data_IF_500966741691
#
_entry.id   IF_500966741691
#
_cell.length_a   1.000
_cell.length_b   1.000
_cell.length_c   1.000
_cell.angle_alpha   90.00
_cell.angle_beta   90.00
_cell.angle_gamma   90.00
#
_symmetry.space_group_name_H-M   'P 1'
#
loop_
_entity.id
_entity.type
_entity.pdbx_description
1 polymer ?
#
# COMPACT_ATOMS: atom_id res chain seq x y z
N UNK A 1 11.45 -0.57 13.89
CA UNK A 1 11.15 -2.13 13.41
C UNK A 1 10.02 -2.32 14.74
N UNK A 2 10.30 -2.91 15.90
CA UNK A 2 9.82 -3.21 17.11
C UNK A 2 8.32 -2.39 17.47
N UNK A 3 8.60 -1.35 17.28
CA UNK A 3 7.63 -0.46 17.84
C UNK A 3 5.82 -0.52 16.78
N UNK A 4 6.53 -0.30 15.30
CA UNK A 4 5.60 -0.54 14.50
C UNK A 4 4.87 -2.04 14.30
N UNK A 5 6.30 -3.14 14.44
CA UNK A 5 5.28 -4.53 14.58
C UNK A 5 4.31 -4.50 15.90
N UNK A 6 4.76 -3.72 16.72
CA UNK A 6 3.89 -3.96 18.14
C UNK A 6 2.42 -3.17 17.88
N UNK A 7 2.67 -2.26 17.19
CA UNK A 7 1.60 -1.30 17.24
C UNK A 7 0.75 -1.68 16.11
N UNK A 8 1.23 -2.72 15.16
CA UNK A 8 0.18 -3.20 14.36
C UNK A 8 -0.45 -4.64 15.10
N UNK A 9 0.24 -5.59 15.49
CA UNK A 9 -0.20 -6.36 16.65
C UNK A 9 -1.12 -6.04 17.43
N UNK A 10 -1.74 -4.95 18.35
CA UNK A 10 -2.30 -4.03 18.89
C UNK A 10 -3.54 -4.01 18.14
N UNK A 11 -3.39 -3.54 16.91
CA UNK A 11 -4.03 -2.59 16.05
C UNK A 11 -4.96 -4.24 15.57
N UNK A 12 -4.55 -5.06 15.42
CA UNK A 12 -5.31 -6.27 14.95
C UNK A 12 -5.93 -6.96 16.49
N UNK A 13 -5.44 -7.03 17.47
CA UNK A 13 -6.10 -7.15 18.55
C UNK A 13 -7.08 -6.34 19.01
N UNK A 14 -7.46 -5.27 18.80
CA UNK A 14 -8.60 -4.02 19.22
C UNK A 14 -9.39 -3.97 17.85
N UNK A 15 -8.99 -4.79 16.92
CA UNK A 15 -9.83 -4.42 15.73
C UNK A 15 -11.39 -5.30 15.90
N UNK A 16 -12.67 -4.38 15.93
CA UNK A 16 -13.97 -4.78 15.72
C UNK A 16 -14.78 -4.33 14.62
N UNK A 17 -15.16 -6.35 14.26
CA UNK A 17 -15.80 -5.89 12.89
C UNK A 17 -17.05 -5.61 12.88
N UNK A 18 -18.03 -5.00 12.30
CA UNK A 18 -18.68 -4.52 11.90
C UNK A 18 -19.64 -5.84 10.70
N UNK A 19 -20.89 -5.73 10.72
CA UNK A 19 -22.01 -6.40 9.85
C UNK A 19 -21.40 -5.93 8.45
N UNK A 20 -21.09 -4.87 8.45
CA UNK A 20 -20.50 -4.49 7.01
C UNK A 20 -19.34 -4.86 6.47
N UNK A 21 -18.42 -4.91 7.76
CA UNK A 21 -17.08 -5.07 7.31
C UNK A 21 -16.77 -6.44 7.31
N UNK A 22 -17.77 -7.51 7.49
CA UNK A 22 -17.50 -9.02 7.62
C UNK A 22 -17.93 -8.72 5.51
N UNK A 23 -18.95 -8.34 5.53
CA UNK A 23 -19.37 -8.52 3.43
C UNK A 23 -18.33 -7.44 2.57
N UNK A 24 -17.70 -6.33 3.51
CA UNK A 24 -16.79 -5.87 2.69
C UNK A 24 -15.38 -6.68 2.57
N UNK A 25 -14.97 -7.15 3.81
CA UNK A 25 -13.38 -7.87 3.88
C UNK A 25 -13.71 -8.80 2.45
N UNK A 26 -15.13 -9.86 2.92
CA UNK A 26 -14.93 -11.19 2.03
C UNK A 26 -15.33 -10.76 0.55
N UNK A 27 -15.63 -9.53 0.24
CA UNK A 27 -15.64 -9.30 -1.56
C UNK A 27 -13.91 -8.78 -1.57
N UNK A 28 -13.58 -8.51 -0.95
CA UNK A 28 -12.14 -7.95 -1.06
C UNK A 28 -10.73 -9.12 -1.52
N UNK A 29 -11.53 -10.06 -0.66
CA UNK A 29 -10.11 -11.08 -0.36
C UNK A 29 -10.85 -11.94 -1.54
N UNK A 30 -12.02 -12.14 -1.95
CA UNK A 30 -12.76 -12.85 -3.08
C UNK A 30 -12.50 -12.19 -3.91
N UNK A 31 -12.01 -11.16 -4.42
CA UNK A 31 -11.67 -10.37 -5.34
C UNK A 31 -9.79 -10.14 -5.98
N UNK A 32 -9.10 -10.69 -4.45
CA UNK A 32 -7.52 -11.12 -4.66
C UNK A 32 -7.79 -12.41 -4.71
N UNK A 33 -8.57 -13.18 -5.17
CA UNK A 33 -8.88 -15.17 -5.51
C UNK A 33 -8.80 -16.09 -4.54
N UNK A 34 -9.07 -15.04 -3.22
CA UNK A 34 -9.19 -16.14 -2.17
C UNK A 34 -10.32 -16.49 -1.49
N UNK A 35 -10.67 -17.63 -0.66
CA UNK A 35 -11.96 -17.71 0.06
C UNK A 35 -11.59 -17.68 1.44
N UNK A 36 -10.71 -17.10 2.23
CA UNK A 36 -10.56 -16.97 3.16
C UNK A 36 -10.25 -15.59 4.10
N UNK A 37 -9.85 -15.07 4.96
CA UNK A 37 -9.46 -13.71 5.76
C UNK A 37 -8.44 -14.24 6.06
N UNK A 38 -7.39 -13.26 5.39
CA UNK A 38 -6.01 -13.55 5.39
C UNK A 38 -5.40 -12.74 7.01
N UNK A 39 -6.38 -11.90 8.33
CA UNK A 39 -6.07 -11.29 9.22
C UNK A 39 -5.46 -12.50 9.94
N UNK A 40 -6.40 -13.49 10.56
CA UNK A 40 -5.92 -14.61 11.46
C UNK A 40 -4.14 -14.72 10.90
N UNK A 41 -3.59 -15.17 9.63
CA UNK A 41 -2.65 -15.54 9.32
C UNK A 41 -1.40 -14.51 9.65
N UNK A 42 -1.64 -13.37 8.98
CA UNK A 42 -1.15 -11.96 9.54
C UNK A 42 -0.99 -11.72 10.63
N UNK A 43 -1.59 -11.90 11.69
CA UNK A 43 -1.81 -11.68 13.19
C UNK A 43 -0.81 -12.61 13.80
N UNK A 44 -0.56 -14.10 13.24
CA UNK A 44 0.17 -15.18 13.80
C UNK A 44 1.90 -15.06 13.22
N UNK A 45 1.80 -14.11 12.17
CA UNK A 45 2.78 -14.37 11.20
C UNK A 45 3.91 -13.61 12.11
N UNK A 46 2.63 -11.92 12.03
CA UNK A 46 3.59 -10.56 12.62
C UNK A 46 4.67 -10.86 13.92
N UNK A 47 4.69 -11.88 14.77
CA UNK A 47 5.43 -12.01 16.02
C UNK A 47 7.22 -12.27 15.57
N UNK A 48 6.80 -13.42 14.59
CA UNK A 48 7.83 -13.93 14.07
C UNK A 48 8.86 -13.22 12.87
N UNK A 49 7.97 -12.21 12.22
CA UNK A 49 8.48 -11.09 11.21
C UNK A 49 9.97 -10.61 11.81
N UNK A 50 11.08 -10.36 11.17
CA UNK A 50 12.41 -9.59 11.69
C UNK A 50 12.21 -9.12 10.34
N UNK A 51 13.13 -8.03 10.90
CA UNK A 51 13.96 -6.82 10.07
C UNK A 51 14.24 -7.39 8.63
N UNK A 52 15.09 -8.55 8.91
CA UNK A 52 15.38 -8.90 7.55
C UNK A 52 14.67 -9.14 6.42
N UNK A 53 13.63 -9.78 6.43
CA UNK A 53 12.43 -10.62 6.26
C UNK A 53 11.87 -8.83 5.80
N UNK A 54 11.86 -7.67 6.19
CA UNK A 54 11.55 -6.63 5.54
C UNK A 54 12.36 -6.14 4.63
N UNK A 55 13.88 -6.27 4.77
CA UNK A 55 15.01 -5.85 3.70
C UNK A 55 14.72 -6.59 2.89
N UNK A 56 14.86 -8.22 2.63
CA UNK A 56 14.78 -8.99 1.89
C UNK A 56 13.55 -9.17 0.93
N UNK A 57 12.36 -8.85 1.41
CA UNK A 57 10.95 -7.99 0.24
C UNK A 57 11.19 -7.02 -0.45
N UNK A 58 12.07 -6.40 0.45
CA UNK A 58 12.41 -4.56 -0.24
C UNK A 58 13.00 -5.04 -1.28
N UNK A 59 14.26 -5.82 -1.06
CA UNK A 59 15.28 -5.83 -2.40
C UNK A 59 14.48 -7.02 -3.51
N UNK A 60 13.88 -7.66 -2.78
CA UNK A 60 13.26 -8.65 -4.59
C UNK A 60 11.76 -8.22 -4.80
N UNK A 61 11.28 -7.09 -3.97
CA UNK A 61 9.77 -6.62 -4.75
C UNK A 61 9.93 -5.28 -5.25
N UNK A 62 10.71 -4.50 -4.58
CA UNK A 62 10.95 -3.03 -4.96
C UNK A 62 12.27 -2.87 -5.64
N UNK A 63 13.57 -2.80 -4.95
CA UNK A 63 14.92 -2.60 -5.60
C UNK A 63 14.52 -2.83 -7.14
N UNK A 64 15.09 -1.57 -7.99
CA UNK A 64 15.13 -1.78 -9.86
C UNK A 64 14.00 -2.43 -9.76
N UNK A 65 12.83 -1.93 -9.51
CA UNK A 65 11.52 -2.34 -10.01
C UNK A 65 11.09 -1.04 -11.09
N UNK A 66 10.28 -0.90 -11.70
CA UNK A 66 9.56 -0.02 -12.78
C UNK A 66 8.57 0.70 -11.56
N UNK A 67 8.74 2.45 -11.40
CA UNK A 67 8.01 2.90 -10.48
C UNK A 67 7.28 3.60 -11.53
N UNK A 68 5.85 3.78 -11.14
CA UNK A 68 4.66 4.97 -11.52
C UNK A 68 4.44 6.11 -9.99
N UNK A 69 4.83 7.38 -10.57
CA UNK A 69 5.01 8.33 -9.41
C UNK A 69 3.70 9.39 -10.01
N UNK A 70 2.75 9.58 -9.16
CA UNK A 70 1.44 10.25 -9.04
C UNK A 70 1.95 11.39 -8.33
N UNK A 71 1.33 12.52 -8.69
CA UNK A 71 2.06 13.93 -7.67
C UNK A 71 0.77 14.71 -8.14
N UNK A 72 0.14 15.18 -7.17
CA UNK A 72 -1.03 16.19 -7.38
C UNK A 72 -0.84 17.66 -6.13
N UNK A 73 -0.97 18.29 -7.07
CA UNK A 73 -0.36 19.62 -6.58
C UNK A 73 -0.56 21.45 -7.30
N UNK A 74 -0.11 22.19 -7.06
CA UNK A 74 -0.16 23.43 -7.85
C UNK A 74 1.40 22.81 -8.27
N UNK A 75 1.39 23.27 -9.50
CA UNK A 75 2.54 23.14 -10.08
C UNK A 75 3.73 24.07 -10.59
N UNK A 76 2.87 25.37 -9.87
CA UNK A 76 4.22 26.71 -9.10
C UNK A 76 4.70 26.47 -8.41
N UNK A 77 4.23 25.47 -7.64
CA UNK A 77 5.14 24.77 -6.28
C UNK A 77 6.00 23.49 -6.34
N UNK A 78 6.48 23.07 -7.85
CA UNK A 78 6.57 21.99 -8.20
C UNK A 78 8.03 22.17 -8.76
N UNK A 79 9.27 21.93 -8.22
CA UNK A 79 10.65 21.71 -9.39
C UNK A 79 10.25 20.83 -10.32
N UNK A 80 9.34 21.25 -11.42
CA UNK A 80 9.55 20.81 -12.65
C UNK A 80 10.33 20.47 -13.29
N UNK A 81 11.68 20.46 -13.15
CA UNK A 81 12.87 20.64 -13.86
C UNK A 81 13.60 19.86 -13.32
N UNK A 82 13.53 19.51 -11.88
CA UNK A 82 14.08 18.35 -11.16
C UNK A 82 13.09 17.11 -11.07
N UNK A 83 12.03 16.97 -11.30
CA UNK A 83 10.80 15.65 -11.57
C UNK A 83 11.05 15.09 -13.39
N UNK A 84 11.64 16.53 -14.01
CA UNK A 84 12.01 15.44 -15.21
C UNK A 84 13.02 14.81 -15.70
N UNK A 85 14.11 15.55 -14.74
CA UNK A 85 15.51 14.87 -14.69
C UNK A 85 15.47 13.34 -13.86
N UNK A 86 14.16 13.16 -13.20
CA UNK A 86 13.84 11.79 -12.76
C UNK A 86 13.30 10.97 -13.50
N UNK A 87 11.75 11.19 -14.32
CA UNK A 87 11.34 10.17 -15.27
C UNK A 87 10.74 10.98 -16.21
N UNK A 88 10.17 10.81 -17.53
CA UNK A 88 9.12 11.30 -18.26
C UNK A 88 8.14 11.62 -17.74
N UNK A 89 7.45 13.22 -17.67
CA UNK A 89 6.42 13.88 -16.71
C UNK A 89 5.30 13.82 -17.87
N UNK A 90 4.25 13.43 -17.06
CA UNK A 90 3.27 13.52 -18.44
C UNK A 90 2.38 14.02 -17.29
N UNK A 91 1.35 15.34 -17.48
CA UNK A 91 0.43 16.04 -17.13
C UNK A 91 -0.79 15.72 -17.75
N UNK A 92 -1.83 15.38 -16.57
CA UNK A 92 -2.94 15.16 -16.92
C UNK A 92 -4.37 15.74 -16.58
N UNK A 93 -5.05 15.87 -17.45
CA UNK A 93 -5.87 17.13 -17.45
C UNK A 93 -7.24 16.35 -16.61
N UNK A 94 -8.20 16.98 -16.23
CA UNK A 94 -9.75 16.55 -15.17
C UNK A 94 -10.29 16.20 -16.19
N UNK A 95 -10.37 16.35 -17.45
CA UNK A 95 -11.17 15.53 -18.76
C UNK A 95 -10.23 13.93 -18.99
N UNK A 96 -8.74 14.22 -18.86
CA UNK A 96 -8.42 12.55 -19.19
C UNK A 96 -8.41 11.92 -17.68
N UNK A 97 -8.81 12.22 -16.46
CA UNK A 97 -9.04 11.64 -15.04
C UNK A 97 -10.18 11.41 -15.24
N UNK A 98 -10.91 12.06 -15.51
CA UNK A 98 -12.91 11.84 -15.16
C UNK A 98 -13.45 11.95 -16.12
N UNK A 99 -12.79 11.69 -16.97
CA UNK A 99 -13.63 11.51 -18.40
C UNK A 99 -15.32 12.62 -19.04
N UNK A 100 -14.96 14.04 -18.47
CA UNK A 100 -15.68 15.18 -18.77
C UNK A 100 -15.24 16.32 -18.53
#
# INVERSE_FOLDING_TARGET
>A
FDLAKQSLIKSYQSARTTKFGVISSYLYYKNLGLDYDLSKDIYYALPKLTLQDIVKFEQENMVNKPYRMVILGDEKNLDMKALEKIAPVKRLSQEEIFGY
#
